data_IF_473344370224
#
_entry.id   IF_473344370224
#
_cell.length_a   1.000
_cell.length_b   1.000
_cell.length_c   1.000
_cell.angle_alpha   90.00
_cell.angle_beta   90.00
_cell.angle_gamma   90.00
#
_symmetry.space_group_name_H-M   'P 1'
#
loop_
_entity.id
_entity.type
_entity.pdbx_description
1 polymer ?
#
# COMPACT_ATOMS: atom_id res chain seq x y z
N UNK A 1 41.71 2.02 30.09
CA UNK A 1 40.99 2.77 29.23
C UNK A 1 41.49 3.42 28.24
N UNK A 2 41.97 3.01 27.55
CA UNK A 2 42.57 3.74 26.41
C UNK A 2 41.48 4.37 25.25
N UNK A 3 41.49 5.39 25.00
CA UNK A 3 41.00 6.63 23.93
C UNK A 3 41.93 6.42 22.94
N UNK A 4 41.20 6.08 21.36
CA UNK A 4 41.80 6.23 20.15
C UNK A 4 41.72 6.89 20.02
N UNK A 5 42.36 8.18 19.52
CA UNK A 5 42.56 9.04 18.56
C UNK A 5 42.61 9.04 17.24
N UNK A 6 41.14 9.18 16.45
CA UNK A 6 41.71 9.30 15.29
C UNK A 6 41.53 10.65 14.55
N UNK A 7 43.25 10.34 13.33
CA UNK A 7 43.53 11.92 12.92
C UNK A 7 41.99 11.89 11.65
N UNK A 8 41.62 13.55 11.92
CA UNK A 8 40.62 14.16 10.96
C UNK A 8 40.88 13.81 9.83
N UNK A 9 41.84 13.40 8.92
CA UNK A 9 42.16 12.93 7.51
C UNK A 9 41.62 11.57 7.59
N UNK A 10 41.68 10.90 8.15
CA UNK A 10 40.75 9.27 8.14
C UNK A 10 39.36 9.56 8.24
N UNK A 11 39.05 10.49 8.95
CA UNK A 11 36.91 10.47 9.41
C UNK A 11 36.46 10.92 8.30
N UNK A 12 37.36 11.90 6.91
CA UNK A 12 37.03 12.08 5.81
C UNK A 12 36.51 10.99 3.90
N UNK A 13 37.46 9.99 5.22
CA UNK A 13 37.41 8.89 4.09
C UNK A 13 36.45 7.95 4.22
N UNK A 14 36.08 7.50 5.43
CA UNK A 14 35.05 6.09 6.24
C UNK A 14 33.74 7.02 6.02
N UNK A 15 33.34 8.36 5.66
CA UNK A 15 32.06 8.74 6.02
C UNK A 15 31.14 9.23 4.60
N UNK A 16 32.27 9.10 3.81
CA UNK A 16 32.16 9.71 1.85
C UNK A 16 31.18 8.71 1.43
N UNK A 17 31.08 7.47 2.08
CA UNK A 17 30.66 6.50 1.04
C UNK A 17 28.56 6.07 1.21
N UNK A 18 27.87 6.96 2.04
CA UNK A 18 27.20 6.63 2.06
C UNK A 18 26.06 7.79 1.77
N UNK A 19 26.64 9.04 1.91
CA UNK A 19 25.90 10.46 1.74
C UNK A 19 25.66 10.95 0.50
N UNK A 20 26.02 10.16 -0.37
CA UNK A 20 26.19 10.72 -1.77
C UNK A 20 25.27 10.45 -3.14
N UNK A 21 24.72 9.24 -2.62
CA UNK A 21 23.52 8.57 -3.81
C UNK A 21 22.15 8.55 -3.02
N UNK A 22 21.16 9.43 -2.65
CA UNK A 22 19.58 9.17 -2.63
C UNK A 22 19.31 8.80 -3.72
N UNK A 23 18.68 7.02 -4.28
CA UNK A 23 18.26 7.01 -5.57
C UNK A 23 16.87 8.18 -5.27
N UNK A 24 16.69 8.74 -6.98
CA UNK A 24 15.80 9.32 -7.23
C UNK A 24 14.06 8.74 -7.12
N UNK A 25 14.23 7.16 -6.94
CA UNK A 25 12.89 6.63 -6.33
C UNK A 25 13.18 5.62 -6.01
N UNK A 26 12.15 5.50 -5.04
CA UNK A 26 12.45 3.95 -4.30
C UNK A 26 11.18 3.48 -4.29
N UNK A 27 11.92 2.62 -4.84
CA UNK A 27 10.33 0.96 -4.99
C UNK A 27 9.99 0.28 -3.96
N UNK A 28 8.92 0.08 -3.84
CA UNK A 28 8.00 -0.39 -2.72
C UNK A 28 9.12 -2.14 -2.83
N UNK A 29 9.33 -2.50 -1.41
CA UNK A 29 9.32 -3.71 -1.06
C UNK A 29 8.42 -3.95 -0.52
N UNK A 30 7.72 -4.94 -0.78
CA UNK A 30 6.46 -5.52 -0.29
C UNK A 30 6.62 -6.34 0.71
N UNK A 31 8.18 -7.21 0.53
CA UNK A 31 8.27 -8.05 1.93
C UNK A 31 8.41 -7.44 2.86
N UNK A 32 7.48 -7.53 3.74
CA UNK A 32 7.49 -7.33 5.40
C UNK A 32 6.95 -5.78 5.18
N UNK A 33 6.32 -5.45 3.96
CA UNK A 33 5.93 -4.02 4.25
C UNK A 33 4.77 -4.20 5.45
N UNK A 34 3.38 -4.92 4.95
CA UNK A 34 2.38 -4.52 5.79
C UNK A 34 2.89 -5.40 7.18
N UNK A 35 3.33 -6.05 7.38
CA UNK A 35 3.84 -6.89 8.73
C UNK A 35 4.16 -5.87 9.85
N UNK A 36 5.28 -4.79 9.09
CA UNK A 36 5.88 -3.40 9.80
C UNK A 36 4.72 -2.95 10.03
N UNK A 37 3.82 -2.65 9.45
CA UNK A 37 2.68 -1.57 8.99
C UNK A 37 1.89 -2.15 10.68
N UNK A 38 1.42 -3.33 10.58
CA UNK A 38 0.58 -4.12 11.75
C UNK A 38 2.01 -3.83 13.04
N UNK A 39 2.90 -4.63 12.92
CA UNK A 39 3.47 -4.31 14.27
C UNK A 39 3.63 -2.85 14.84
N UNK A 40 4.05 -1.62 13.51
CA UNK A 40 4.31 -0.39 14.10
C UNK A 40 2.95 0.49 15.07
N UNK A 41 1.28 -0.12 13.78
CA UNK A 41 0.25 -0.11 14.60
C UNK A 41 -0.02 -0.46 15.93
N UNK A 42 0.62 -1.37 16.56
CA UNK A 42 0.16 -2.27 17.72
C UNK A 42 0.45 -1.35 18.39
N UNK A 43 2.43 -0.98 18.56
CA UNK A 43 3.04 -0.60 19.12
C UNK A 43 2.52 1.20 19.52
N UNK A 44 1.86 1.97 18.54
CA UNK A 44 1.30 2.90 18.78
C UNK A 44 0.11 2.50 19.33
N UNK A 45 -0.74 1.74 19.61
CA UNK A 45 -1.91 1.41 20.13
C UNK A 45 -1.98 1.37 21.56
N UNK A 46 -0.66 1.23 22.36
CA UNK A 46 -0.55 0.81 24.05
C UNK A 46 -0.64 1.73 24.92
N UNK A 47 -0.24 3.11 24.52
CA UNK A 47 -0.79 4.13 25.01
C UNK A 47 -1.58 5.44 24.06
N UNK A 48 -2.23 5.17 23.72
CA UNK A 48 -2.94 5.92 22.52
C UNK A 48 -4.87 5.96 23.13
N UNK A 49 -5.12 7.03 23.21
CA UNK A 49 -6.66 7.07 22.97
C UNK A 49 -7.67 6.77 22.20
N UNK A 50 -7.05 6.65 21.06
CA UNK A 50 -8.06 5.62 19.65
C UNK A 50 -6.79 4.25 19.81
N UNK A 51 -6.10 3.83 20.54
CA UNK A 51 -5.86 2.16 20.74
C UNK A 51 -6.60 0.85 20.34
N UNK A 52 -8.05 1.02 20.24
CA UNK A 52 -8.66 -0.02 19.67
C UNK A 52 -8.74 0.18 17.92
N UNK A 53 -9.41 1.75 17.53
CA UNK A 53 -8.65 2.19 16.03
C UNK A 53 -7.57 1.71 15.56
N UNK A 54 -6.20 1.96 16.17
CA UNK A 54 -5.19 1.52 15.76
C UNK A 54 -4.91 0.14 15.62
N UNK A 55 -5.90 -0.93 16.83
CA UNK A 55 -5.46 -2.56 16.89
C UNK A 55 -6.43 -2.89 15.72
N UNK A 56 -7.39 -2.14 15.14
CA UNK A 56 -8.06 -2.63 14.03
C UNK A 56 -7.41 -2.17 12.49
N UNK A 57 -6.61 -1.18 12.45
CA UNK A 57 -6.03 -0.93 11.17
C UNK A 57 -4.93 -2.20 11.49
N UNK A 58 -4.18 -2.20 12.77
CA UNK A 58 -3.23 -3.29 12.32
C UNK A 58 -3.69 -4.77 12.13
N UNK A 59 -4.80 -5.15 12.49
CA UNK A 59 -5.27 -6.43 11.71
C UNK A 59 -5.70 -6.14 10.22
N UNK A 60 -6.16 -5.13 9.55
CA UNK A 60 -5.96 -5.08 8.59
C UNK A 60 -4.86 -4.91 7.92
N UNK A 61 -3.96 -4.08 8.58
CA UNK A 61 -2.81 -4.32 7.56
C UNK A 61 -2.07 -5.52 8.09
N UNK A 62 -2.63 -6.83 8.97
CA UNK A 62 -2.26 -7.78 8.92
C UNK A 62 -2.42 -8.66 7.94
N UNK A 63 -3.83 -8.88 7.38
CA UNK A 63 -4.60 -8.87 6.78
C UNK A 63 -4.26 -8.98 5.42
N UNK A 64 -3.56 -7.61 4.77
CA UNK A 64 -2.91 -7.00 3.36
C UNK A 64 -1.74 -8.24 3.72
N UNK A 65 -1.20 -8.46 4.82
CA UNK A 65 -0.03 -9.06 4.04
C UNK A 65 -0.06 -10.68 3.98
N UNK A 66 -1.30 -11.35 4.21
CA UNK A 66 -1.46 -12.75 4.44
C UNK A 66 -1.95 -12.68 2.45
N UNK A 67 -3.06 -11.66 2.59
CA UNK A 67 -3.90 -11.52 1.34
C UNK A 67 -2.61 -11.30 -0.33
N UNK A 68 -1.61 -10.56 0.21
CA UNK A 68 -0.73 -10.35 -0.83
C UNK A 68 0.58 -11.39 -0.98
N UNK A 69 0.87 -12.51 0.30
CA UNK A 69 1.18 -13.78 0.22
C UNK A 69 0.45 -14.50 -0.84
N UNK A 70 -0.76 -15.21 -0.54
CA UNK A 70 -1.79 -15.83 -1.55
C UNK A 70 -2.09 -15.21 -2.79
N UNK A 71 -2.20 -13.74 -3.17
CA UNK A 71 -3.03 -13.40 -4.17
C UNK A 71 -1.58 -12.55 -5.02
N UNK A 72 -0.50 -13.04 -5.24
CA UNK A 72 0.67 -11.62 -5.84
C UNK A 72 -0.45 -11.44 -7.24
N UNK A 73 -0.06 -10.24 -7.52
CA UNK A 73 0.01 -9.85 -8.90
C UNK A 73 0.74 -10.21 -9.70
N UNK A 74 -0.12 -10.71 -11.00
CA UNK A 74 0.93 -11.47 -12.73
C UNK A 74 0.10 -10.58 -13.87
N UNK A 75 1.22 -9.22 -14.15
CA UNK A 75 0.68 -8.26 -15.11
C UNK A 75 2.34 -7.72 -15.76
N UNK A 76 1.95 -7.60 -17.14
CA UNK A 76 3.08 -6.68 -17.97
C UNK A 76 2.94 -5.37 -18.37
N UNK A 77 3.24 -4.70 -17.44
CA UNK A 77 3.35 -2.98 -17.43
C UNK A 77 4.28 -2.11 -18.58
N UNK A 78 4.99 -3.40 -19.31
CA UNK A 78 5.79 -2.97 -19.76
C UNK A 78 5.18 -1.70 -21.14
N UNK A 79 4.23 -1.88 -21.59
CA UNK A 79 4.05 -1.31 -22.92
C UNK A 79 3.37 -0.01 -22.05
N UNK A 80 2.47 -0.24 -20.98
CA UNK A 80 1.82 0.84 -20.54
C UNK A 80 2.73 1.82 -20.09
N UNK A 81 3.84 1.49 -19.42
CA UNK A 81 5.34 1.99 -18.88
C UNK A 81 5.81 2.72 -20.29
N UNK A 82 5.49 2.84 -21.48
CA UNK A 82 6.55 2.94 -22.36
C UNK A 82 5.66 4.30 -23.05
N UNK A 83 4.09 3.74 -23.16
CA UNK A 83 2.83 4.26 -23.76
C UNK A 83 2.74 5.75 -22.58
N UNK A 84 2.93 5.71 -21.33
CA UNK A 84 2.69 7.10 -20.41
C UNK A 84 3.85 7.76 -20.62
N UNK A 85 4.72 7.07 -20.59
CA UNK A 85 6.38 8.20 -20.77
C UNK A 85 6.17 8.91 -22.21
N UNK A 86 5.93 8.61 -23.02
CA UNK A 86 5.50 8.90 -24.44
C UNK A 86 4.49 10.40 -24.37
N UNK A 87 3.56 9.83 -23.42
CA UNK A 87 1.99 11.21 -23.12
C UNK A 87 2.69 11.87 -22.36
N UNK A 88 4.46 11.56 -21.68
CA UNK A 88 4.40 12.50 -20.55
C UNK A 88 3.55 12.15 -19.16
N UNK A 89 2.49 10.88 -18.96
CA UNK A 89 2.29 11.25 -17.89
C UNK A 89 2.61 9.43 -16.49
N UNK A 90 1.85 9.91 -15.66
CA UNK A 90 2.41 8.64 -14.82
C UNK A 90 1.52 7.99 -14.96
N UNK A 91 2.94 6.49 -14.78
CA UNK A 91 1.83 4.68 -15.58
C UNK A 91 1.05 4.04 -14.44
N UNK A 92 1.48 4.50 -13.50
CA UNK A 92 0.21 4.36 -12.63
C UNK A 92 -0.70 5.48 -11.96
N UNK A 93 -1.44 6.24 -12.67
CA UNK A 93 -2.60 7.24 -12.83
C UNK A 93 -3.70 6.74 -12.26
N UNK A 94 -3.96 7.32 -11.12
CA UNK A 94 -5.31 6.40 -10.13
C UNK A 94 -6.48 7.30 -10.81
N UNK A 95 -6.34 8.24 -11.57
CA UNK A 95 -7.43 8.57 -12.33
C UNK A 95 -7.65 8.21 -14.01
N UNK A 96 -6.67 7.71 -14.39
CA UNK A 96 -6.58 7.03 -16.10
C UNK A 96 -6.49 5.48 -16.34
N UNK A 97 -5.97 4.56 -15.04
CA UNK A 97 -5.67 3.60 -14.99
C UNK A 97 -6.65 2.71 -14.89
N UNK A 98 -6.90 2.19 -15.82
CA UNK A 98 -8.54 1.14 -15.91
C UNK A 98 -8.45 -0.09 -14.65
N UNK A 99 -8.96 -0.19 -13.91
CA UNK A 99 -8.26 -1.23 -12.58
C UNK A 99 -9.11 -2.74 -13.42
N UNK A 100 -8.18 -3.69 -12.87
CA UNK A 100 -8.28 -4.93 -13.01
C UNK A 100 -9.36 -5.85 -12.12
N UNK A 101 -9.58 -6.98 -12.64
CA UNK A 101 -10.42 -7.55 -11.62
C UNK A 101 -9.91 -8.12 -10.26
N UNK A 102 -8.42 -8.13 -10.59
CA UNK A 102 -7.69 -8.22 -9.58
C UNK A 102 -7.88 -7.89 -7.90
N UNK A 103 -8.27 -6.58 -8.26
CA UNK A 103 -8.88 -5.48 -7.01
C UNK A 103 -9.58 -6.13 -6.38
N UNK A 104 -10.97 -6.45 -7.43
CA UNK A 104 -12.17 -7.16 -5.91
C UNK A 104 -11.57 -8.62 -5.57
N UNK A 105 -11.18 -9.41 -5.99
CA UNK A 105 -10.07 -10.64 -5.97
C UNK A 105 -9.54 -10.67 -4.24
N UNK A 106 -8.54 -9.67 -4.49
CA UNK A 106 -8.07 -9.08 -3.38
C UNK A 106 -8.92 -8.01 -2.18
N UNK A 107 -9.87 -7.84 -2.27
CA UNK A 107 -11.10 -6.96 -1.34
C UNK A 107 -11.59 -8.37 -1.17
N UNK A 108 -12.26 -9.39 -1.50
CA UNK A 108 -12.56 -10.56 -1.34
C UNK A 108 -11.89 -11.41 0.06
N UNK A 109 -10.57 -11.82 -0.60
CA UNK A 109 -9.67 -12.67 0.27
C UNK A 109 -9.57 -11.80 1.91
N UNK A 110 -9.26 -10.27 1.63
CA UNK A 110 -8.88 -9.65 2.69
C UNK A 110 -10.53 -9.47 3.76
N UNK A 111 -12.05 -9.53 2.83
CA UNK A 111 -13.29 -9.44 3.68
C UNK A 111 -12.97 -11.10 4.44
N UNK A 112 -12.55 -12.14 3.70
CA UNK A 112 -12.52 -13.79 4.24
C UNK A 112 -11.94 -13.65 5.06
N UNK A 113 -10.34 -13.18 5.43
CA UNK A 113 -9.61 -13.44 6.35
C UNK A 113 -9.77 -12.49 7.44
N UNK A 114 -10.58 -10.97 7.35
CA UNK A 114 -11.13 -10.39 8.33
C UNK A 114 -12.37 -10.84 9.23
N UNK A 115 -13.19 -11.18 8.40
CA UNK A 115 -14.06 -11.95 8.32
C UNK A 115 -14.62 -12.28 10.14
N UNK A 116 -13.47 -13.70 10.88
CA UNK A 116 -13.35 -14.28 12.04
C UNK A 116 -13.49 -13.38 13.01
N UNK A 117 -12.24 -12.50 12.93
CA UNK A 117 -11.72 -11.24 13.83
C UNK A 117 -12.75 -10.21 14.10
N UNK A 118 -14.13 -10.35 13.65
CA UNK A 118 -15.63 -8.86 13.27
C UNK A 118 -16.32 -9.41 14.03
N UNK A 119 -17.22 -8.36 14.91
CA UNK A 119 -18.16 -8.86 16.00
C UNK A 119 -18.97 -7.72 15.12
N UNK A 120 -20.49 -7.23 15.65
CA UNK A 120 -21.33 -6.37 15.49
C UNK A 120 -21.62 -5.59 14.16
N UNK A 121 -21.22 -4.47 14.41
CA UNK A 121 -21.08 -3.44 13.16
C UNK A 121 -20.13 -3.74 12.39
N UNK A 122 -18.96 -4.32 12.31
CA UNK A 122 -18.28 -4.56 11.73
C UNK A 122 -17.89 -5.33 10.76
N UNK A 123 -18.85 -6.67 11.55
CA UNK A 123 -19.49 -7.97 10.71
C UNK A 123 -20.67 -7.76 9.96
N UNK A 124 -21.30 -7.04 9.99
CA UNK A 124 -22.48 -6.77 9.41
C UNK A 124 -21.88 -6.03 7.77
N UNK A 125 -21.23 -4.98 7.81
CA UNK A 125 -20.38 -3.70 7.21
C UNK A 125 -19.67 -4.58 6.21
N UNK A 126 -18.96 -5.45 6.56
CA UNK A 126 -18.04 -6.77 5.48
C UNK A 126 -18.88 -7.71 4.74
N UNK A 127 -19.75 -7.93 5.42
CA UNK A 127 -21.04 -9.03 5.04
C UNK A 127 -21.86 -8.01 3.78
N UNK A 128 -21.76 -7.15 4.22
CA UNK A 128 -22.71 -6.59 3.34
C UNK A 128 -22.15 -6.03 2.17
N UNK A 129 -20.50 -5.61 2.23
CA UNK A 129 -19.38 -5.67 1.13
C UNK A 129 -19.26 -7.02 0.33
N UNK A 130 -19.37 -7.76 1.41
CA UNK A 130 -18.68 -9.27 0.41
C UNK A 130 -20.18 -9.70 -0.44
N UNK A 131 -21.76 -9.48 -0.41
CA UNK A 131 -22.39 -9.63 -1.10
C UNK A 131 -22.56 -8.06 -2.08
N UNK A 132 -21.96 -7.06 -2.24
CA UNK A 132 -21.57 -6.25 -3.05
C UNK A 132 -21.24 -6.84 -4.90
N UNK A 133 -22.27 -6.18 -5.73
CA UNK A 133 -21.84 -6.53 -7.05
C UNK A 133 -20.16 -6.56 -7.19
N UNK A 134 -20.01 -6.67 -8.33
CA UNK A 134 -18.73 -5.67 -9.16
C UNK A 134 -18.81 -4.47 -9.74
N UNK A 135 -20.10 -4.30 -10.24
CA UNK A 135 -20.27 -3.07 -10.26
C UNK A 135 -19.96 -1.72 -9.25
N UNK A 136 -21.08 -2.44 -8.37
CA UNK A 136 -21.06 -1.44 -7.18
C UNK A 136 -20.06 -1.41 -6.72
N UNK A 137 -18.78 -2.26 -6.34
CA UNK A 137 -17.83 -2.50 -5.95
C UNK A 137 -16.73 -1.03 -6.48
N UNK A 138 -16.94 -1.31 -7.98
CA UNK A 138 -15.90 -0.08 -9.12
C UNK A 138 -16.60 1.22 -8.81
N UNK A 139 -18.40 1.47 -8.53
CA UNK A 139 -18.73 2.69 -8.25
C UNK A 139 -18.25 3.25 -7.13
N UNK A 140 -18.38 2.29 -5.70
CA UNK A 140 -17.54 2.76 -4.50
C UNK A 140 -16.19 3.30 -4.74
N UNK A 141 -15.35 2.21 -5.57
CA UNK A 141 -14.05 2.81 -6.09
C UNK A 141 -13.81 4.10 -6.84
N UNK A 142 -14.05 4.05 -7.82
CA UNK A 142 -14.60 5.71 -8.21
C UNK A 142 -14.59 6.82 -7.67
N UNK A 143 -15.55 6.80 -6.57
CA UNK A 143 -16.44 7.71 -6.07
C UNK A 143 -15.19 8.11 -4.69
N UNK A 144 -14.43 6.73 -4.01
CA UNK A 144 -13.65 7.22 -3.17
C UNK A 144 -11.99 8.14 -3.78
N UNK A 145 -11.74 7.61 -4.76
CA UNK A 145 -10.54 7.96 -5.92
C UNK A 145 -11.35 10.14 -6.27
N UNK A 146 -12.39 10.02 -6.57
CA UNK A 146 -13.03 10.97 -7.08
C UNK A 146 -13.41 11.87 -5.62
N UNK A 147 -12.79 11.50 -4.60
CA UNK A 147 -12.94 12.33 -3.51
C UNK A 147 -14.33 12.30 -3.18
N UNK A 148 -15.58 11.75 -3.40
CA UNK A 148 -17.24 12.07 -3.38
C UNK A 148 -17.55 10.90 -2.55
N UNK A 149 -17.00 11.38 -1.07
CA UNK A 149 -17.85 10.56 0.48
C UNK A 149 -19.04 10.41 0.72
N UNK A 150 -20.09 11.20 -0.92
CA UNK A 150 -21.02 10.79 0.05
C UNK A 150 -21.55 9.42 -0.98
N UNK A 151 -21.43 9.19 -1.92
CA UNK A 151 -21.12 7.76 -1.97
C UNK A 151 -20.77 6.65 -2.03
N UNK A 152 -20.41 6.71 -1.06
CA UNK A 152 -19.54 5.71 -0.17
C UNK A 152 -19.83 5.59 1.08
N UNK A 153 -20.09 4.84 2.05
CA UNK A 153 -20.23 4.81 3.55
C UNK A 153 -18.82 4.84 3.92
N UNK A 154 -18.76 5.98 5.29
CA UNK A 154 -17.72 5.89 6.02
C UNK A 154 -17.08 4.26 6.79
N UNK A 155 -18.12 3.69 6.89
CA UNK A 155 -17.59 2.22 7.59
C UNK A 155 -16.74 0.95 6.25
N UNK A 156 -17.14 0.97 5.15
CA UNK A 156 -17.46 0.58 4.05
C UNK A 156 -15.59 0.94 3.29
N UNK A 157 -15.25 2.12 3.41
CA UNK A 157 -14.54 2.71 3.09
C UNK A 157 -13.23 2.23 3.22
N UNK A 158 -12.61 2.29 4.52
CA UNK A 158 -11.42 1.67 4.73
C UNK A 158 -10.98 0.51 4.67
N UNK A 159 -11.81 -0.69 4.01
CA UNK A 159 -11.77 -1.71 3.56
C UNK A 159 -11.13 -2.02 1.81
N UNK A 160 -12.17 -1.11 1.33
CA UNK A 160 -11.85 -0.91 0.06
C UNK A 160 -10.73 -0.11 -0.48
N UNK A 161 -9.95 0.80 0.52
CA UNK A 161 -8.74 1.40 0.48
C UNK A 161 -7.75 0.82 0.26
N UNK A 162 -7.68 -0.38 1.81
CA UNK A 162 -7.34 -1.88 2.01
C UNK A 162 -7.36 -2.34 1.03
N UNK A 163 -8.27 -2.71 0.09
CA UNK A 163 -7.69 -3.87 -1.10
C UNK A 163 -7.19 -2.47 -2.80
N UNK A 164 -7.24 -1.32 -2.48
CA UNK A 164 -6.89 -0.82 -3.31
C UNK A 164 -5.34 -0.45 -3.28
N UNK A 165 -5.26 -0.24 -2.22
CA UNK A 165 -3.62 0.27 -1.72
C UNK A 165 -2.88 -1.07 -2.20
N UNK A 166 -3.56 -1.97 -1.59
CA UNK A 166 -1.96 -3.32 -2.00
C UNK A 166 -2.27 -3.96 -3.33
N UNK A 167 -3.19 -3.39 -4.54
CA UNK A 167 -3.68 -3.54 -5.71
C UNK A 167 -2.38 -2.68 -6.22
N UNK A 168 -2.43 -1.77 -5.94
CA UNK A 168 -1.69 -0.49 -6.27
C UNK A 168 0.03 -0.94 -5.71
N UNK A 169 -0.02 -1.21 -4.68
CA UNK A 169 1.48 -1.46 -4.26
C UNK A 169 2.02 -3.07 -4.81
N UNK A 170 0.85 -3.30 -5.60
CA UNK A 170 1.35 -4.91 -6.30
C UNK A 170 2.51 -4.29 -7.36
N UNK A 171 1.35 -3.40 -8.39
CA UNK A 171 1.77 -2.47 -9.41
C UNK A 171 2.96 -2.02 -9.29
N UNK A 172 3.61 -1.37 -8.66
CA UNK A 172 4.53 -0.18 -8.36
C UNK A 172 5.88 -1.43 -8.44
N UNK A 173 5.34 -2.12 -7.46
CA UNK A 173 6.50 -3.17 -7.47
C UNK A 173 6.98 -3.68 -8.93
N UNK A 174 5.88 -4.02 -9.82
CA UNK A 174 6.48 -4.35 -11.29
C UNK A 174 6.98 -3.78 -12.26
N UNK A 175 7.08 -2.32 -11.84
CA UNK A 175 7.82 -1.59 -12.48
C UNK A 175 9.55 -1.78 -12.73
N UNK A 176 9.82 -1.80 -14.27
CA UNK A 176 11.21 -2.37 -14.08
C UNK A 176 12.21 -0.67 -13.44
N UNK A 177 13.23 -1.13 -12.40
CA UNK A 177 13.84 -0.61 -11.70
C UNK A 177 14.84 0.81 -12.15
N UNK A 178 14.37 1.29 -13.14
CA UNK A 178 15.11 2.40 -13.53
C UNK A 178 14.35 3.97 -13.66
N UNK A 179 14.42 4.65 -12.74
CA UNK A 179 13.59 5.66 -12.88
C UNK A 179 14.99 6.54 -12.91
N UNK A 180 14.66 7.79 -13.55
CA UNK A 180 16.34 8.65 -14.28
C UNK A 180 15.11 10.32 -13.43
N UNK A 181 15.89 11.05 -12.40
CA UNK A 181 15.76 12.48 -11.91
C UNK A 181 16.23 13.12 -13.53
N UNK A 182 15.22 13.74 -14.00
CA UNK A 182 15.27 15.05 -14.93
C UNK A 182 15.78 16.36 -14.23
N UNK A 183 16.95 16.72 -14.09
CA UNK A 183 17.30 18.36 -12.96
C UNK A 183 16.78 19.18 -14.37
N UNK A 184 15.95 20.05 -14.07
CA UNK A 184 15.41 21.13 -15.38
C UNK A 184 16.29 22.43 -15.18
#
# INVERSE_FOLDING_TARGET
MSIRIIPQDELGSSEKRTADYIPPLLFPRLKNLYNRRAERLRELAENNPLGDFLRFAALVAHAQEVVLYDHPLQMDLTARIKEANAQGKPPLDIHLLPRDKHWHKLLHSLIAELKPEMSGTALAVIENLEKSSDLELEEMASALFASDFSLVSSDKAPFIWAALSLYWAQMASLIPGKARARIR
#
